data_IF_192963890351
#
_entry.id   IF_192963890351
#
_cell.length_a   1.000
_cell.length_b   1.000
_cell.length_c   1.000
_cell.angle_alpha   90.00
_cell.angle_beta   90.00
_cell.angle_gamma   90.00
#
_symmetry.space_group_name_H-M   'P 1'
#
loop_
_entity.id
_entity.type
_entity.pdbx_description
1 polymer ?
#
# COMPACT_ATOMS: atom_id res chain seq x y z
N UNK A 1 3.16 14.21 -18.67
CA UNK A 1 2.85 13.04 -17.42
C UNK A 1 2.36 14.29 -16.66
N UNK A 2 1.58 14.27 -15.87
CA UNK A 2 0.82 15.43 -14.99
C UNK A 2 1.07 15.18 -13.77
N UNK A 3 1.42 16.03 -12.83
CA UNK A 3 2.25 16.20 -11.76
C UNK A 3 1.37 17.15 -10.61
N UNK A 4 0.43 15.96 -9.52
CA UNK A 4 -0.48 16.38 -8.85
C UNK A 4 0.54 16.82 -7.07
N UNK A 5 0.07 17.76 -6.86
CA UNK A 5 0.77 18.25 -5.61
C UNK A 5 -0.35 18.60 -4.52
N UNK A 6 -0.90 17.53 -3.39
CA UNK A 6 -2.17 17.49 -2.78
C UNK A 6 -1.75 17.08 -1.52
N UNK A 7 -2.16 17.51 -0.35
CA UNK A 7 -2.11 16.59 0.81
C UNK A 7 -3.30 14.88 0.58
N UNK A 8 -2.77 14.26 0.83
CA UNK A 8 -3.14 13.12 0.26
C UNK A 8 -4.33 12.37 1.74
N UNK A 9 -4.03 13.40 3.00
CA UNK A 9 -4.91 13.17 3.94
C UNK A 9 -6.19 13.86 4.11
N UNK A 10 -5.74 15.27 2.89
CA UNK A 10 -7.53 16.02 2.64
C UNK A 10 -7.39 15.93 1.75
N UNK A 11 -7.02 15.19 0.59
CA UNK A 11 -7.83 15.33 -0.57
C UNK A 11 -8.32 14.34 -0.82
N UNK A 12 -9.08 12.98 -0.54
CA UNK A 12 -9.41 11.99 -0.79
C UNK A 12 -10.34 11.75 -1.50
N UNK A 13 -11.39 12.68 -2.09
CA UNK A 13 -12.20 12.31 -3.23
C UNK A 13 -11.28 12.66 -4.30
N UNK A 14 -10.52 13.69 -4.55
CA UNK A 14 -9.80 14.13 -5.64
C UNK A 14 -8.96 12.62 -5.80
N UNK A 15 -7.71 12.17 -5.45
CA UNK A 15 -7.14 11.20 -5.44
C UNK A 15 -7.78 9.82 -5.95
N UNK A 16 -8.86 9.19 -5.20
CA UNK A 16 -9.73 8.74 -5.47
C UNK A 16 -10.08 8.78 -6.81
N UNK A 17 -10.61 9.79 -7.64
CA UNK A 17 -11.22 10.27 -8.95
C UNK A 17 -9.64 9.97 -9.81
N UNK A 18 -8.35 10.20 -9.25
CA UNK A 18 -7.65 10.30 -10.16
C UNK A 18 -7.19 8.18 -10.30
N UNK A 19 -7.58 7.64 -9.24
CA UNK A 19 -7.54 6.15 -9.49
C UNK A 19 -8.55 5.52 -9.84
N UNK A 20 -10.03 6.00 -9.87
CA UNK A 20 -10.66 5.58 -10.47
C UNK A 20 -10.91 6.15 -12.03
N UNK A 21 -10.79 7.03 -12.25
CA UNK A 21 -11.21 7.62 -13.31
C UNK A 21 -9.65 7.68 -14.78
N UNK A 22 -8.05 6.82 -13.95
CA UNK A 22 -7.04 7.31 -14.66
C UNK A 22 -7.21 5.64 -15.27
N UNK A 23 -5.79 5.34 -16.04
CA UNK A 23 -5.10 4.24 -16.44
C UNK A 23 -4.93 3.14 -15.49
N UNK A 24 -3.85 2.66 -15.77
CA UNK A 24 -3.52 1.35 -14.64
C UNK A 24 -2.75 2.53 -13.49
N UNK A 25 -2.78 2.05 -11.94
CA UNK A 25 -2.32 2.38 -10.87
C UNK A 25 -1.32 1.40 -10.49
N UNK A 26 -0.88 2.23 -10.34
CA UNK A 26 0.41 1.96 -9.19
C UNK A 26 -0.07 2.94 -7.92
N UNK A 27 -0.52 2.76 -6.33
CA UNK A 27 0.31 3.28 -5.71
C UNK A 27 0.90 2.81 -4.46
N UNK A 28 1.77 4.07 -4.27
CA UNK A 28 3.40 3.83 -3.39
C UNK A 28 2.39 4.87 -2.05
N UNK A 29 2.29 3.46 -0.81
CA UNK A 29 2.06 4.51 0.44
C UNK A 29 3.76 4.66 1.25
N UNK A 30 4.20 5.86 1.24
CA UNK A 30 5.12 5.72 1.31
C UNK A 30 5.55 7.17 2.33
N UNK A 31 4.05 7.90 2.75
CA UNK A 31 4.25 9.12 3.80
C UNK A 31 4.10 8.86 4.99
N UNK A 32 3.81 10.01 5.98
CA UNK A 32 3.71 9.52 7.74
C UNK A 32 3.04 8.89 7.79
N UNK A 33 1.75 8.06 7.07
CA UNK A 33 0.64 7.22 7.88
C UNK A 33 0.47 6.28 6.78
N UNK A 34 1.31 5.39 6.68
CA UNK A 34 1.20 4.44 5.82
C UNK A 34 -0.17 3.74 6.06
N UNK A 35 -0.53 3.18 7.22
CA UNK A 35 -1.70 2.14 7.54
C UNK A 35 -2.99 3.45 7.11
N UNK A 36 -2.76 4.65 7.73
CA UNK A 36 -4.08 5.05 7.15
C UNK A 36 -4.21 5.34 5.43
N UNK A 37 -2.94 5.62 4.78
CA UNK A 37 -3.14 5.68 3.37
C UNK A 37 -3.63 4.39 2.80
N UNK A 38 -3.05 3.40 3.17
CA UNK A 38 -3.18 1.67 2.62
C UNK A 38 -4.91 1.75 3.26
N UNK A 39 -5.42 1.91 4.29
CA UNK A 39 -6.64 1.54 4.20
C UNK A 39 -7.84 2.60 3.80
N UNK A 40 -7.39 3.49 3.73
CA UNK A 40 -7.70 4.55 2.98
C UNK A 40 -8.21 4.82 1.36
N UNK A 41 -6.85 4.09 0.62
CA UNK A 41 -6.98 4.01 -1.25
C UNK A 41 -7.30 2.67 -1.47
N UNK A 42 -6.79 1.97 -0.77
CA UNK A 42 -6.91 0.17 -1.56
C UNK A 42 -8.39 0.09 -1.72
N UNK A 43 -9.49 0.55 -1.30
CA UNK A 43 -10.81 0.52 -1.89
C UNK A 43 -11.25 1.12 -2.98
N UNK A 44 -10.47 2.22 -3.69
CA UNK A 44 -10.75 2.95 -5.28
C UNK A 44 -9.69 1.52 -5.88
N UNK A 45 -8.55 1.07 -5.72
CA UNK A 45 -8.25 0.17 -6.86
C UNK A 45 -9.49 -0.54 -7.58
N UNK A 46 -8.55 -0.58 -9.30
CA UNK A 46 -8.92 -1.06 -10.52
C UNK A 46 -8.66 -2.43 -10.67
N UNK A 47 -9.40 -3.06 -11.48
CA UNK A 47 -8.59 -4.42 -11.40
C UNK A 47 -7.48 -4.27 -12.35
N UNK A 48 -6.58 -5.30 -11.51
CA UNK A 48 -5.21 -5.60 -12.03
C UNK A 48 -4.43 -3.86 -11.39
N UNK A 49 -5.14 -3.15 -10.88
CA UNK A 49 -4.22 -1.72 -9.82
C UNK A 49 -3.16 -2.74 -8.66
N UNK A 50 -2.38 -1.99 -8.58
CA UNK A 50 -1.17 -2.44 -7.49
C UNK A 50 -1.40 -1.52 -6.19
N UNK A 51 -0.52 -2.22 -4.95
CA UNK A 51 -0.95 -1.13 -4.09
C UNK A 51 0.45 -1.93 -3.11
N UNK A 52 1.41 -0.80 -2.88
CA UNK A 52 2.50 -1.53 -2.36
C UNK A 52 2.62 -0.35 -0.74
N UNK A 53 3.14 -0.37 0.47
CA UNK A 53 3.54 0.27 1.44
C UNK A 53 4.54 -0.07 1.73
N UNK A 54 6.05 0.88 2.53
CA UNK A 54 7.05 0.87 2.88
C UNK A 54 6.98 0.41 4.67
N UNK A 55 8.48 -0.14 4.77
CA UNK A 55 8.48 0.29 6.31
C UNK A 55 7.62 -1.42 6.57
N UNK A 56 7.31 -2.05 5.59
CA UNK A 56 6.78 -3.16 6.22
C UNK A 56 7.37 -4.72 6.51
N UNK A 57 6.48 -5.49 7.19
CA UNK A 57 6.85 -6.52 7.69
C UNK A 57 5.47 -7.46 7.60
N UNK A 58 5.33 -8.86 7.67
CA UNK A 58 4.46 -9.44 7.75
C UNK A 58 3.90 -9.52 9.77
N UNK A 59 4.64 -9.44 10.55
CA UNK A 59 5.10 -9.38 11.48
C UNK A 59 5.97 -8.69 12.43
N UNK A 60 5.60 -8.02 13.95
CA UNK A 60 6.72 -7.25 14.42
C UNK A 60 8.16 -8.58 14.57
N UNK A 61 7.89 -9.42 15.28
CA UNK A 61 8.65 -10.77 15.37
C UNK A 61 9.56 -11.59 13.75
N UNK A 62 8.91 -10.96 12.52
CA UNK A 62 9.42 -11.50 11.12
C UNK A 62 10.61 -10.41 10.92
N UNK A 63 10.46 -9.13 10.95
CA UNK A 63 10.69 -8.14 11.18
C UNK A 63 12.23 -8.19 12.16
N UNK A 64 12.32 -8.34 13.28
CA UNK A 64 13.10 -8.46 14.44
C UNK A 64 13.95 -9.48 13.95
N UNK A 65 13.57 -10.64 13.07
CA UNK A 65 14.75 -11.58 12.73
C UNK A 65 15.38 -11.61 11.12
N UNK A 66 14.41 -10.47 10.61
CA UNK A 66 15.26 -10.15 9.25
C UNK A 66 15.28 -8.83 9.31
N UNK A 67 15.89 -8.00 10.10
CA UNK A 67 16.26 -6.38 9.80
C UNK A 67 16.79 -6.15 8.76
N UNK A 68 16.34 -6.04 7.23
CA UNK A 68 16.66 -5.65 6.22
C UNK A 68 16.59 -4.22 6.12
N UNK A 69 15.75 -3.37 6.97
CA UNK A 69 15.36 -2.08 6.69
C UNK A 69 15.65 -1.67 8.25
N UNK A 70 15.10 -0.30 8.54
CA UNK A 70 15.36 0.25 10.18
C UNK A 70 14.28 0.69 10.97
N UNK A 71 13.29 0.78 10.07
CA UNK A 71 11.96 0.79 11.23
C UNK A 71 10.69 -0.28 10.36
N UNK A 72 10.18 -0.62 11.27
CA UNK A 72 8.93 -1.35 11.47
C UNK A 72 7.39 0.05 11.42
N UNK A 73 6.58 0.05 10.51
CA UNK A 73 5.45 0.97 10.61
C UNK A 73 4.43 0.44 10.28
N UNK A 74 4.00 -0.85 9.23
CA UNK A 74 3.25 -1.40 9.04
C UNK A 74 3.28 -2.74 9.09
N UNK A 75 1.93 -3.40 9.60
CA UNK A 75 2.10 -4.90 9.22
C UNK A 75 0.94 -5.48 8.98
N UNK A 76 0.75 -6.58 8.99
CA UNK A 76 -0.31 -7.50 8.15
C UNK A 76 -1.67 -7.46 8.82
N UNK A 77 -1.42 -7.05 10.71
CA UNK A 77 -2.69 -7.11 11.23
C UNK A 77 -3.32 -5.90 10.63
N UNK A 78 -2.73 -4.67 10.58
CA UNK A 78 -3.10 -3.03 10.57
C UNK A 78 -4.03 -3.01 8.81
N UNK A 79 -3.67 -3.64 8.06
CA UNK A 79 -4.73 -4.01 6.67
C UNK A 79 -4.83 -4.83 6.24
N UNK A 80 -5.23 -6.14 7.23
CA UNK A 80 -5.71 -7.45 6.99
C UNK A 80 -7.30 -7.09 5.96
N UNK A 81 -7.90 -6.02 7.19
CA UNK A 81 -9.52 -6.14 6.61
C UNK A 81 -9.34 -5.50 5.01
N UNK A 82 -8.82 -4.66 4.85
CA UNK A 82 -8.68 -4.38 4.05
C UNK A 82 -8.27 -5.01 2.50
N UNK A 83 -6.96 -5.90 2.47
CA UNK A 83 -6.93 -6.81 1.86
C UNK A 83 -8.10 -7.63 1.37
N UNK A 84 -8.49 -8.26 2.25
CA UNK A 84 -10.31 -9.55 2.40
C UNK A 84 -11.33 -8.32 1.82
N UNK A 85 -11.58 -7.43 2.07
CA UNK A 85 -12.64 -6.43 1.65
C UNK A 85 -12.26 -5.80 0.40
N UNK A 86 -11.45 -5.97 0.12
CA UNK A 86 -11.10 -5.35 -1.21
C UNK A 86 -10.43 -6.40 -2.59
N UNK A 87 -10.71 -7.34 -2.11
CA UNK A 87 -9.91 -8.70 -3.00
C UNK A 87 -8.50 -8.62 -3.47
N UNK A 88 -7.34 -8.38 -2.57
CA UNK A 88 -5.73 -8.08 -2.89
C UNK A 88 -5.19 -9.53 -2.60
N UNK A 89 -4.74 -9.18 -3.95
CA UNK A 89 -3.43 -10.63 -3.49
C UNK A 89 -2.12 -10.57 -3.87
N UNK A 90 -1.29 -11.13 -3.01
CA UNK A 90 -0.05 -11.00 -2.63
C UNK A 90 0.51 -10.94 -4.21
N UNK A 91 1.71 -9.86 -4.54
CA UNK A 91 2.38 -9.67 -5.95
C UNK A 91 3.43 -9.65 -5.40
N UNK A 92 4.44 -9.96 -6.39
CA UNK A 92 6.39 -9.75 -6.62
C UNK A 92 6.50 -9.60 -4.64
N UNK A 93 6.36 -10.32 -4.25
CA UNK A 93 6.01 -10.25 -2.19
C UNK A 93 7.36 -10.62 -1.74
N UNK A 94 7.72 -12.00 -2.27
CA UNK A 94 9.16 -12.38 -1.85
C UNK A 94 10.34 -11.69 -2.51
N UNK A 95 10.37 -10.76 -3.67
CA UNK A 95 11.37 -9.75 -3.83
C UNK A 95 11.11 -8.49 -3.19
N UNK A 96 10.10 -7.60 -3.20
CA UNK A 96 9.52 -6.80 -2.30
C UNK A 96 9.91 -6.71 -0.95
N UNK A 97 9.87 -8.00 -0.59
CA UNK A 97 9.62 -8.04 1.22
C UNK A 97 11.23 -7.47 1.89
N UNK A 98 12.22 -8.34 0.86
CA UNK A 98 13.27 -7.86 0.90
C UNK A 98 13.42 -6.51 1.70
N UNK A 99 13.20 -5.70 0.73
CA UNK A 99 13.18 -3.85 1.01
C UNK A 99 12.38 -3.58 1.72
N UNK A 100 11.37 -4.04 2.52
CA UNK A 100 10.31 -3.90 3.41
C UNK A 100 9.51 -2.82 2.68
N UNK A 101 9.16 -3.98 1.73
CA UNK A 101 7.42 -3.36 1.23
C UNK A 101 7.02 -4.74 1.03
N UNK A 102 5.56 -4.40 1.44
CA UNK A 102 4.57 -5.19 1.02
C UNK A 102 3.54 -4.76 -0.80
N UNK A 103 3.45 -5.48 -1.51
CA UNK A 103 3.17 -5.42 -2.44
C UNK A 103 1.71 -6.49 -3.02
N UNK A 104 0.52 -5.65 -3.21
CA UNK A 104 -0.31 -6.54 -3.34
C UNK A 104 -1.21 -5.88 -5.15
N UNK A 105 -1.85 -6.54 -5.54
CA UNK A 105 -2.87 -6.40 -6.55
C UNK A 105 -4.00 -6.54 -6.73
N UNK A 106 -4.53 -5.88 -7.52
CA UNK A 106 -6.15 -6.07 -7.02
C UNK A 106 -6.75 -6.97 -8.27
N UNK A 107 -7.36 -7.88 -7.42
CA UNK A 107 -8.02 -8.73 -8.47
C UNK A 107 -9.20 -8.17 -9.71
#
# INVERSE_FOLDING_TARGET
>A
INVHYKDIFKSESEIADLIINGGKTLLLCDNGNKILEFNTYSKYLKSNDVIMAHDYSPSNSFWENNKHWPVLEIEDKDIIDSINNNELITYQNDFTLTYGWCCFKKI
#
